data_IF_275482730813
#
_entry.id   IF_275482730813
#
_cell.length_a   1.000
_cell.length_b   1.000
_cell.length_c   1.000
_cell.angle_alpha   90.00
_cell.angle_beta   90.00
_cell.angle_gamma   90.00
#
_symmetry.space_group_name_H-M   'P 1'
#
loop_
_entity.id
_entity.type
_entity.pdbx_description
1 polymer ?
#
# COMPACT_ATOMS: atom_id res chain seq x y z
N UNK A 1 16.81 -12.16 2.81
CA UNK A 1 16.04 -11.82 1.83
C UNK A 1 15.53 -10.47 1.14
N UNK A 2 15.80 -10.87 -0.20
CA UNK A 2 15.30 -9.76 -1.06
C UNK A 2 13.50 -9.42 -1.14
N UNK A 3 13.71 -7.67 -1.52
CA UNK A 3 11.83 -7.42 -1.21
C UNK A 3 10.60 -8.58 -2.19
N UNK A 4 11.53 -8.76 -3.44
CA UNK A 4 11.21 -9.64 -4.26
C UNK A 4 10.25 -11.03 -4.03
N UNK A 5 11.27 -11.44 -3.01
CA UNK A 5 11.12 -12.95 -2.07
C UNK A 5 10.21 -12.71 -1.17
N UNK A 6 10.44 -11.36 -0.19
CA UNK A 6 9.36 -11.05 0.77
C UNK A 6 8.10 -10.85 0.27
N UNK A 7 7.64 -10.15 -0.90
CA UNK A 7 6.30 -10.23 -1.26
C UNK A 7 5.72 -11.10 -1.66
N UNK A 8 6.50 -12.37 -2.53
CA UNK A 8 5.68 -13.72 -2.68
C UNK A 8 5.70 -14.49 -1.50
N UNK A 9 6.26 -14.66 -0.28
CA UNK A 9 6.17 -14.78 1.24
C UNK A 9 5.31 -14.56 1.66
N UNK A 10 5.16 -13.35 1.25
CA UNK A 10 3.64 -12.19 1.88
C UNK A 10 2.28 -12.30 1.39
N UNK A 11 2.18 -12.84 0.11
CA UNK A 11 1.15 -12.87 -0.88
C UNK A 11 0.16 -13.25 0.00
N UNK A 12 -1.23 -12.82 0.15
CA UNK A 12 -2.36 -13.30 0.62
C UNK A 12 -2.42 -13.56 2.23
N UNK A 13 -1.15 -12.79 2.87
CA UNK A 13 -1.04 -12.73 4.41
C UNK A 13 -1.01 -11.42 4.88
N UNK A 14 0.35 -10.56 3.83
CA UNK A 14 0.49 -9.33 4.25
C UNK A 14 -0.73 -8.12 4.20
N UNK A 15 -1.04 -7.26 4.93
CA UNK A 15 -1.61 -6.32 4.83
C UNK A 15 -1.19 -4.64 4.65
N UNK A 16 -2.49 -4.00 4.23
CA UNK A 16 -1.60 -2.65 3.98
C UNK A 16 -2.49 -2.16 4.53
N UNK A 17 -1.54 -1.19 5.57
CA UNK A 17 -2.76 -0.02 6.23
C UNK A 17 -2.19 1.51 6.46
N UNK A 18 -2.77 2.46 6.32
CA UNK A 18 -2.57 4.21 6.91
C UNK A 18 -2.02 4.20 8.03
N UNK A 19 -0.68 4.39 8.05
CA UNK A 19 -0.11 4.70 9.04
C UNK A 19 -0.42 5.75 9.58
N UNK A 20 -1.86 7.12 9.17
CA UNK A 20 -1.77 8.00 9.62
C UNK A 20 -3.17 7.89 10.49
N UNK A 21 -4.07 7.17 10.36
CA UNK A 21 -5.47 7.30 10.58
C UNK A 21 -5.87 5.55 11.23
N UNK A 22 -4.85 4.23 11.05
CA UNK A 22 -4.91 3.23 11.20
C UNK A 22 -6.05 2.76 10.34
N UNK A 23 -6.34 3.33 8.75
CA UNK A 23 -6.62 2.56 7.75
C UNK A 23 -6.34 1.47 7.48
N UNK A 24 -7.79 -0.12 7.32
CA UNK A 24 -7.28 -1.03 6.35
C UNK A 24 -7.51 -1.00 5.04
N UNK A 25 -6.12 -0.92 4.28
CA UNK A 25 -6.33 -0.18 2.70
C UNK A 25 -6.11 -1.57 1.89
N UNK A 26 -6.65 -2.79 2.60
CA UNK A 26 -6.62 -4.41 1.37
C UNK A 26 -5.14 -5.19 2.05
N UNK A 27 -5.58 -6.35 1.32
CA UNK A 27 -4.48 -7.71 1.32
C UNK A 27 -3.76 -7.46 0.69
N UNK A 28 -2.04 -7.26 0.57
CA UNK A 28 -0.89 -7.72 0.16
C UNK A 28 -1.43 -9.26 -1.04
N UNK A 29 -2.16 -9.83 -2.02
CA UNK A 29 -2.43 -10.86 -2.50
C UNK A 29 -2.90 -10.81 -4.05
N UNK A 30 -2.11 -11.83 -4.27
CA UNK A 30 -2.24 -11.66 -6.19
C UNK A 30 -3.99 -12.44 -6.67
N UNK A 31 -4.36 -12.80 -5.65
CA UNK A 31 -5.79 -13.14 -6.26
C UNK A 31 -6.51 -12.02 -6.06
N UNK A 32 -6.61 -11.75 -7.84
CA UNK A 32 -7.75 -10.69 -7.97
C UNK A 32 -9.75 -10.86 -8.06
N UNK A 33 -9.86 -11.86 -7.03
CA UNK A 33 -11.04 -12.19 -6.53
C UNK A 33 -11.71 -11.97 -5.53
N UNK A 34 -10.21 -12.29 -4.51
CA UNK A 34 -9.92 -11.84 -3.00
C UNK A 34 -11.13 -10.56 -2.88
N UNK A 35 -12.05 -10.08 -2.03
CA UNK A 35 -12.45 -9.12 -1.90
C UNK A 35 -11.62 -7.94 -1.07
N UNK A 36 -10.75 -8.80 -0.49
CA UNK A 36 -9.17 -7.63 -0.01
C UNK A 36 -8.45 -7.29 -0.66
N UNK A 37 -8.57 -8.27 -1.67
CA UNK A 37 -7.15 -7.74 -2.51
C UNK A 37 -7.02 -6.76 -3.27
N UNK A 38 -5.69 -6.21 -3.34
CA UNK A 38 -5.31 -4.82 -3.73
C UNK A 38 -5.17 -5.24 -5.50
N UNK A 39 -4.98 -6.16 -5.63
CA UNK A 39 -4.85 -6.82 -7.04
C UNK A 39 -6.06 -6.99 -7.70
N UNK A 40 -7.45 -6.89 -6.70
CA UNK A 40 -8.79 -7.25 -7.21
C UNK A 40 -9.08 -5.80 -7.52
N UNK A 41 -9.12 -5.61 -9.31
CA UNK A 41 -9.41 -4.27 -9.85
C UNK A 41 -11.36 -4.04 -9.08
N UNK A 42 -11.70 -4.87 -9.31
CA UNK A 42 -13.18 -4.31 -9.21
C UNK A 42 -13.71 -4.25 -7.71
N UNK A 43 -12.67 -4.40 -6.36
CA UNK A 43 -12.87 -4.44 -5.01
C UNK A 43 -12.32 -3.28 -4.82
N UNK A 44 -13.16 -3.09 -3.53
CA UNK A 44 -12.75 -1.86 -2.30
C UNK A 44 -11.42 -1.80 -2.51
N UNK A 45 -10.52 -2.49 -2.63
CA UNK A 45 -9.48 -1.86 -2.35
C UNK A 45 -8.14 -2.41 -3.29
N UNK A 46 -8.69 -2.67 -4.28
CA UNK A 46 -7.97 -2.91 -5.45
C UNK A 46 -8.37 -1.78 -6.73
N UNK A 47 -9.43 -1.13 -6.86
CA UNK A 47 -10.64 -0.35 -7.77
C UNK A 47 -9.74 0.71 -7.81
N UNK A 48 -10.00 1.35 -9.21
CA UNK A 48 -9.37 2.95 -9.45
C UNK A 48 -10.25 3.93 -8.72
N UNK A 49 -11.37 3.36 -8.75
CA UNK A 49 -12.70 4.52 -8.23
C UNK A 49 -12.55 4.26 -6.75
N UNK A 50 -12.69 3.54 -5.98
CA UNK A 50 -13.24 3.03 -4.20
C UNK A 50 -11.91 4.28 -3.52
N UNK A 51 -12.88 4.78 -2.22
CA UNK A 51 -12.02 5.56 -1.48
C UNK A 51 -10.89 5.15 -0.65
N UNK A 52 -11.41 3.69 -0.55
CA UNK A 52 -9.94 2.72 0.46
C UNK A 52 -9.09 2.25 -0.40
N UNK A 53 -9.14 2.26 -2.00
CA UNK A 53 -7.96 1.95 -2.80
C UNK A 53 -6.96 2.46 -2.94
N UNK A 54 -5.61 2.21 -2.42
CA UNK A 54 -4.45 2.87 -2.95
C UNK A 54 -4.28 2.90 -4.77
N UNK A 55 -5.10 2.69 -5.47
CA UNK A 55 -5.08 2.70 -6.84
C UNK A 55 -5.73 4.03 -7.69
N UNK A 56 -6.76 4.48 -6.00
CA UNK A 56 -7.65 5.61 -6.96
C UNK A 56 -6.90 6.96 -6.86
N UNK A 57 -6.61 7.48 -8.02
CA UNK A 57 -6.05 9.00 -8.49
C UNK A 57 -6.66 9.91 -7.41
N UNK A 58 -7.48 9.74 -7.20
CA UNK A 58 -8.33 11.16 -6.65
C UNK A 58 -8.53 10.89 -5.36
N UNK A 59 -8.52 9.57 -4.58
CA UNK A 59 -8.67 9.21 -3.57
C UNK A 59 -7.55 10.07 -2.30
N UNK A 60 -8.33 9.43 -1.39
CA UNK A 60 -7.41 10.19 0.14
C UNK A 60 -6.17 9.24 0.00
N UNK A 61 -5.79 7.93 -0.24
CA UNK A 61 -5.06 7.08 0.01
C UNK A 61 -4.36 6.64 -1.56
N UNK A 62 -4.53 6.96 -2.42
CA UNK A 62 -4.03 6.47 -3.86
C UNK A 62 -3.68 8.18 -4.66
N UNK A 63 -4.46 9.24 -4.61
CA UNK A 63 -4.26 10.36 -5.33
C UNK A 63 -3.02 11.30 -4.50
N UNK A 64 -2.68 11.66 -5.92
CA UNK A 64 -1.01 12.78 -5.88
C UNK A 64 -1.38 13.85 -4.88
N UNK A 65 -2.36 14.41 -4.42
CA UNK A 65 -3.08 15.30 -3.41
C UNK A 65 -3.37 14.74 -1.96
N UNK A 66 -3.54 13.34 -2.01
CA UNK A 66 -4.29 12.59 -0.88
C UNK A 66 -3.42 12.89 0.33
N UNK A 67 -3.98 13.66 1.68
CA UNK A 67 -3.09 13.47 2.92
C UNK A 67 -2.53 12.19 3.02
N UNK A 68 -3.17 11.32 2.96
CA UNK A 68 -2.72 9.48 3.67
C UNK A 68 -2.40 8.53 2.05
N UNK A 69 -1.71 9.29 1.13
CA UNK A 69 -1.45 9.32 0.05
C UNK A 69 0.21 8.22 -0.40
N UNK A 70 0.36 7.42 -0.78
CA UNK A 70 1.30 6.64 -1.33
C UNK A 70 2.08 7.58 -2.34
N UNK A 71 1.22 7.98 -3.19
CA UNK A 71 1.82 8.78 -4.37
C UNK A 71 1.81 9.84 -4.18
N UNK A 72 1.77 10.85 -2.87
CA UNK A 72 1.52 12.04 -2.34
C UNK A 72 2.86 12.40 -2.24
N UNK A 73 3.92 13.49 -2.91
CA UNK A 73 5.38 13.67 -2.61
C UNK A 73 5.50 14.22 -1.36
N UNK A 74 4.55 14.94 -0.90
CA UNK A 74 4.84 15.42 0.77
C UNK A 74 4.16 14.85 1.57
N UNK A 75 3.53 13.46 1.79
CA UNK A 75 2.74 12.66 2.90
C UNK A 75 3.72 12.45 3.79
N UNK A 76 3.61 13.14 4.92
CA UNK A 76 4.22 12.56 6.73
C UNK A 76 3.87 10.89 6.82
N UNK A 77 2.79 10.48 6.64
CA UNK A 77 2.40 9.41 7.31
C UNK A 77 2.06 8.62 6.38
N UNK A 78 3.04 7.93 5.71
CA UNK A 78 2.21 7.10 4.09
C UNK A 78 1.66 5.89 4.78
N UNK A 79 1.44 5.30 3.66
CA UNK A 79 0.86 3.47 4.26
C UNK A 79 2.18 3.06 4.15
N UNK A 80 1.68 1.66 4.73
CA UNK A 80 2.78 0.35 5.45
C UNK A 80 2.35 -0.87 5.49
N UNK A 81 3.06 -1.57 5.07
CA UNK A 81 3.10 -3.10 4.97
C UNK A 81 3.16 -3.76 6.26
N UNK A 82 1.85 -4.35 6.90
CA UNK A 82 2.52 -5.22 8.03
C UNK A 82 2.25 -6.60 7.52
N UNK A 83 2.90 -7.80 8.16
CA UNK A 83 3.44 -8.73 7.89
C UNK A 83 3.68 -9.61 9.66
N UNK A 84 3.17 -10.54 9.75
CA UNK A 84 3.13 -11.32 11.42
C UNK A 84 2.64 -10.14 12.22
N UNK A 85 1.97 -9.10 12.05
CA UNK A 85 1.60 -7.99 13.38
C UNK A 85 2.83 -7.13 13.38
N UNK A 86 3.92 -7.17 12.38
CA UNK A 86 5.05 -5.79 12.14
C UNK A 86 5.09 -5.39 11.23
N UNK A 87 4.99 -3.97 11.10
CA UNK A 87 5.87 -3.26 9.89
C UNK A 87 7.04 -3.47 9.57
N UNK A 88 6.77 -3.89 8.15
CA UNK A 88 8.16 -4.15 7.90
C UNK A 88 8.15 -3.80 6.02
N UNK A 89 7.82 -2.75 5.82
CA UNK A 89 7.79 -1.44 4.02
C UNK A 89 6.91 -0.74 4.93
N UNK A 90 7.73 0.28 3.93
CA UNK A 90 6.62 2.00 3.69
C UNK A 90 6.70 2.07 2.33
N UNK A 91 5.06 2.10 2.05
CA UNK A 91 4.90 2.45 0.56
C UNK A 91 4.91 3.99 0.25
N UNK A 92 5.62 4.58 -0.35
CA UNK A 92 5.30 6.22 -0.92
C UNK A 92 6.47 6.33 -1.50
N UNK A 93 6.20 7.50 -2.22
CA UNK A 93 6.97 7.79 -3.47
C UNK A 93 7.58 9.58 -2.99
N UNK A 94 7.27 9.92 -1.19
CA UNK A 94 7.95 10.71 -0.75
C UNK A 94 9.36 10.76 -0.12
N UNK A 95 10.30 11.03 -1.11
CA UNK A 95 11.91 10.40 -0.87
C UNK A 95 12.48 11.06 0.49
N UNK A 96 11.79 12.23 0.93
CA UNK A 96 12.27 12.65 2.73
C UNK A 96 11.47 12.54 3.58
N UNK A 97 10.95 11.39 3.49
CA UNK A 97 10.74 10.80 5.22
C UNK A 97 11.64 9.96 5.75
N UNK A 98 11.68 10.12 6.98
CA UNK A 98 12.70 9.37 8.08
C UNK A 98 11.74 7.83 8.11
N UNK A 99 12.43 6.59 7.81
CA UNK A 99 11.78 5.72 7.79
C UNK A 99 12.06 4.64 8.90
N UNK A 100 12.96 5.09 9.93
CA UNK A 100 13.84 4.35 11.02
C UNK A 100 14.75 3.05 10.23
N UNK A 101 15.05 2.79 9.14
CA UNK A 101 15.66 1.80 8.50
C UNK A 101 14.52 1.11 8.10
N UNK A 102 13.33 0.99 7.96
CA UNK A 102 12.23 0.02 7.38
C UNK A 102 12.41 0.51 5.42
N UNK A 103 12.46 -0.08 4.72
CA UNK A 103 12.74 -0.14 3.36
C UNK A 103 11.26 0.15 2.60
N UNK A 104 12.03 1.69 2.33
CA UNK A 104 10.81 2.17 0.82
C UNK A 104 9.76 1.58 -0.78
N UNK A 105 9.19 1.50 -0.48
CA UNK A 105 8.89 0.35 -1.73
C UNK A 105 8.14 1.40 -2.46
N UNK A 106 8.34 1.73 -3.90
CA UNK A 106 7.32 2.67 -4.70
C UNK A 106 5.82 1.80 -5.02
N UNK A 107 4.44 2.61 -4.43
CA UNK A 107 3.90 1.76 -4.99
C UNK A 107 3.23 1.43 -6.18
N UNK A 108 3.66 1.70 -7.29
CA UNK A 108 3.82 1.03 -8.55
C UNK A 108 4.37 -0.24 -8.46
N UNK A 109 5.55 -0.29 -8.24
CA UNK A 109 6.37 -1.63 -7.78
C UNK A 109 5.58 -2.57 -7.12
N UNK A 110 4.65 -2.18 -6.52
CA UNK A 110 3.88 -3.01 -5.43
C UNK A 110 2.29 -3.41 -5.78
N UNK A 111 2.42 -2.66 -6.71
CA UNK A 111 1.01 -3.09 -7.63
C UNK A 111 0.78 -3.89 -8.75
N UNK A 112 2.23 -3.73 -9.90
CA UNK A 112 2.85 -4.49 -10.87
C UNK A 112 1.91 -3.33 -11.80
N UNK A 113 1.98 -1.89 -12.00
CA UNK A 113 1.62 -1.00 -12.89
C UNK A 113 3.01 -0.24 -13.49
#
# INVERSE_FOLDING_TARGET
MSIPQFLAAANGTAQLWSSADGQFLGLLSSDRYDMNSISNLDGIYGSLHDTYSIRNPHGLYGGIHGGHSSYNPYCGKPPVVSYQNKIVLVITRNTSIQTNGLPIIDPDFLLGV
#
